data_IF_269537865901
#
_entry.id   IF_269537865901
#
_cell.length_a   1.000
_cell.length_b   1.000
_cell.length_c   1.000
_cell.angle_alpha   90.00
_cell.angle_beta   90.00
_cell.angle_gamma   90.00
#
_symmetry.space_group_name_H-M   'P 1'
#
loop_
_entity.id
_entity.type
_entity.pdbx_description
1 polymer ?
#
# COMPACT_ATOMS: atom_id res chain seq x y z
N UNK A 1 -28.55 4.86 -3.87
CA UNK A 1 -27.14 4.74 -4.86
C UNK A 1 -26.28 5.99 -5.77
N UNK A 2 -27.30 6.63 -6.11
CA UNK A 2 -27.02 7.86 -7.33
C UNK A 2 -26.92 9.13 -6.42
N UNK A 3 -27.94 9.12 -4.94
CA UNK A 3 -27.86 10.21 -4.33
C UNK A 3 -26.72 10.44 -3.39
N UNK A 4 -26.04 9.00 -2.95
CA UNK A 4 -24.58 8.90 -2.12
C UNK A 4 -23.40 9.21 -2.94
N UNK A 5 -23.40 8.99 -4.44
CA UNK A 5 -22.06 8.94 -5.28
C UNK A 5 -22.02 10.68 -5.44
N UNK A 6 -23.18 11.83 -5.53
CA UNK A 6 -23.62 12.69 -5.63
C UNK A 6 -23.03 13.97 -4.58
N UNK A 7 -23.46 13.11 -3.22
CA UNK A 7 -22.86 13.83 -1.69
C UNK A 7 -21.12 13.22 -2.02
N UNK A 8 -20.89 12.56 -2.01
CA UNK A 8 -19.28 12.35 -1.96
C UNK A 8 -18.97 13.05 -2.97
N UNK A 9 -19.51 13.63 -4.12
CA UNK A 9 -18.57 14.17 -5.20
C UNK A 9 -18.79 15.49 -5.11
N UNK A 10 -19.77 16.33 -4.51
CA UNK A 10 -19.71 17.51 -3.75
C UNK A 10 -18.93 17.36 -2.49
N UNK A 11 -19.16 16.53 -1.37
CA UNK A 11 -17.72 16.58 -0.53
C UNK A 11 -16.21 16.71 -0.94
N UNK A 12 -16.28 15.85 -2.28
CA UNK A 12 -14.59 16.23 -2.79
C UNK A 12 -14.85 17.41 -3.43
N UNK A 13 -15.72 18.12 -4.26
CA UNK A 13 -15.77 19.31 -4.33
C UNK A 13 -15.15 20.88 -3.85
N UNK A 14 -16.03 20.40 -2.40
CA UNK A 14 -15.92 21.06 -1.42
C UNK A 14 -14.87 21.09 -0.42
N UNK A 15 -13.87 20.45 -0.28
CA UNK A 15 -12.81 20.22 0.03
C UNK A 15 -11.73 21.20 -1.09
N UNK A 16 -11.69 20.81 -2.31
CA UNK A 16 -11.27 21.15 -3.30
C UNK A 16 -10.90 23.00 -3.46
N UNK A 17 -11.52 23.68 -2.99
CA UNK A 17 -12.06 25.13 -2.51
C UNK A 17 -10.86 25.51 -1.22
N UNK A 18 -10.73 24.70 -0.38
CA UNK A 18 -9.86 24.92 0.68
C UNK A 18 -8.04 24.84 0.65
N UNK A 19 -8.26 24.55 -0.44
CA UNK A 19 -6.48 23.95 -0.81
C UNK A 19 -5.42 25.22 -1.13
N UNK A 20 -5.20 26.12 0.09
CA UNK A 20 -4.34 26.79 -0.01
C UNK A 20 -2.93 26.51 -0.50
N UNK A 21 -1.98 26.97 -1.14
CA UNK A 21 -1.14 26.07 -1.62
C UNK A 21 -0.08 25.22 -0.99
N UNK A 22 -0.52 23.85 -1.45
CA UNK A 22 -0.33 22.87 -0.86
C UNK A 22 0.75 22.33 -1.11
N UNK A 23 1.81 22.04 -0.75
CA UNK A 23 2.75 21.18 -0.93
C UNK A 23 2.49 19.52 -1.04
N UNK A 24 2.73 19.47 -2.51
CA UNK A 24 2.43 17.68 -3.14
C UNK A 24 4.20 16.90 -3.17
N UNK A 25 3.66 15.39 -2.37
CA UNK A 25 4.96 14.87 -2.98
C UNK A 25 4.43 14.32 -3.27
N UNK A 26 5.34 13.74 -4.88
CA UNK A 26 5.07 12.19 -5.28
C UNK A 26 6.57 11.03 -4.68
N UNK A 27 6.04 9.98 -4.40
CA UNK A 27 6.80 8.76 -3.83
C UNK A 27 6.82 7.73 -4.73
N UNK A 28 8.03 7.11 -4.93
CA UNK A 28 8.11 5.72 -5.15
C UNK A 28 8.91 4.98 -4.04
N UNK A 29 8.40 3.65 -3.67
CA UNK A 29 9.36 3.02 -2.56
C UNK A 29 9.97 1.95 -3.19
N UNK A 30 11.34 2.01 -3.03
CA UNK A 30 12.33 0.85 -3.33
C UNK A 30 11.89 -0.52 -2.95
N UNK A 31 11.84 -0.26 -2.19
CA UNK A 31 11.51 -2.03 -1.16
C UNK A 31 10.99 -2.50 -2.12
N UNK A 32 9.66 -1.74 -2.48
CA UNK A 32 8.42 -2.14 -3.11
C UNK A 32 9.05 -3.08 -4.90
N UNK A 33 9.37 -1.61 -5.48
CA UNK A 33 10.33 -2.50 -6.51
C UNK A 33 11.16 -3.70 -6.45
N UNK A 34 11.80 -3.77 -5.30
CA UNK A 34 12.27 -5.08 -5.43
C UNK A 34 11.34 -6.14 -5.49
N UNK A 35 10.60 -6.04 -5.63
CA UNK A 35 9.37 -7.33 -5.91
C UNK A 35 8.53 -7.21 -7.32
N UNK A 36 9.62 -6.39 -8.21
CA UNK A 36 9.07 -5.74 -9.15
C UNK A 36 7.89 -5.62 -9.42
N UNK A 37 7.11 -4.78 -8.20
CA UNK A 37 6.04 -4.11 -8.26
C UNK A 37 5.77 -2.43 -8.60
N UNK A 38 5.78 -2.05 -9.50
CA UNK A 38 5.55 -0.34 -10.12
C UNK A 38 4.75 0.13 -8.71
N UNK A 39 4.88 1.40 -8.16
CA UNK A 39 4.02 1.94 -7.57
C UNK A 39 4.65 3.62 -7.45
N UNK A 40 3.25 4.21 -6.66
CA UNK A 40 3.84 5.59 -6.86
C UNK A 40 2.90 5.87 -5.46
N UNK A 41 2.93 7.38 -4.97
CA UNK A 41 2.36 7.67 -4.05
C UNK A 41 1.73 8.90 -4.40
N UNK A 42 1.35 9.80 -3.57
CA UNK A 42 1.56 11.37 -3.84
C UNK A 42 0.51 11.69 -1.97
N UNK A 43 1.12 12.42 -1.33
CA UNK A 43 1.51 12.85 -0.12
C UNK A 43 0.82 14.43 -0.41
N UNK A 44 -0.14 15.00 0.60
CA UNK A 44 -0.60 16.39 0.47
C UNK A 44 -0.48 16.59 1.96
N UNK A 45 0.08 17.85 2.32
CA UNK A 45 0.41 18.42 3.42
C UNK A 45 -0.76 18.76 3.66
N UNK A 46 -1.73 18.92 4.76
CA UNK A 46 -2.81 19.10 5.58
C UNK A 46 -2.48 20.38 6.30
N UNK A 47 -1.36 20.82 7.33
CA UNK A 47 -1.03 21.65 7.94
C UNK A 47 0.52 21.53 8.13
N UNK A 48 0.89 22.27 9.30
CA UNK A 48 2.50 22.58 9.16
C UNK A 48 2.99 21.08 9.99
N UNK A 49 2.28 20.37 10.42
CA UNK A 49 2.48 18.72 11.09
C UNK A 49 1.73 17.80 10.34
N UNK A 50 1.16 17.96 9.75
CA UNK A 50 0.03 16.62 9.35
C UNK A 50 0.26 16.83 7.84
N UNK A 51 0.10 15.43 7.30
CA UNK A 51 0.02 15.49 6.06
C UNK A 51 -0.85 14.15 5.56
N UNK A 52 -1.03 13.95 4.42
CA UNK A 52 -2.04 12.44 4.08
C UNK A 52 -1.74 12.09 2.47
N UNK A 53 -0.89 10.88 2.70
CA UNK A 53 -0.56 9.79 1.33
C UNK A 53 -1.86 8.94 1.09
N UNK A 54 -1.40 8.90 -0.06
CA UNK A 54 -2.33 7.71 -0.85
C UNK A 54 -1.31 7.33 -1.82
N UNK A 55 -0.59 5.78 -1.39
CA UNK A 55 0.00 4.61 -2.02
C UNK A 55 -0.66 3.52 -2.94
N UNK A 56 -0.33 3.67 -4.27
CA UNK A 56 -0.80 2.27 -4.73
C UNK A 56 0.17 2.01 -5.74
N UNK A 57 0.36 0.20 -6.23
CA UNK A 57 1.26 -0.35 -6.19
C UNK A 57 0.08 -1.23 -7.56
N UNK A 58 0.94 -1.88 -8.57
CA UNK A 58 0.50 -2.89 -9.30
C UNK A 58 1.50 -3.85 -10.37
N UNK A 59 1.24 -5.29 -9.77
CA UNK A 59 1.83 -5.97 -10.72
C UNK A 59 1.27 -7.12 -11.36
N UNK A 60 1.44 -6.63 -12.49
CA UNK A 60 0.76 -7.60 -13.42
C UNK A 60 1.92 -8.91 -13.64
N UNK A 61 2.84 -9.57 -13.13
CA UNK A 61 3.74 -10.47 -13.51
C UNK A 61 3.54 -11.94 -13.43
N UNK A 62 3.38 -12.59 -14.13
CA UNK A 62 3.61 -14.39 -14.30
C UNK A 62 5.22 -14.67 -14.43
N UNK A 63 5.70 -14.76 -13.11
CA UNK A 63 7.58 -14.66 -13.02
C UNK A 63 7.60 -16.18 -13.62
N UNK A 64 7.20 -17.15 -13.84
CA UNK A 64 7.25 -18.26 -14.58
C UNK A 64 6.02 -18.73 -14.89
N UNK A 65 5.80 -19.07 -16.31
CA UNK A 65 4.33 -19.84 -17.21
C UNK A 65 4.24 -21.44 -16.99
N UNK A 66 5.37 -22.13 -16.92
CA UNK A 66 5.52 -23.71 -16.67
C UNK A 66 5.00 -23.99 -15.28
N UNK A 67 5.40 -23.42 -14.36
CA UNK A 67 5.37 -23.69 -13.30
C UNK A 67 3.85 -22.64 -12.16
N UNK A 68 3.42 -21.73 -13.49
CA UNK A 68 2.20 -20.90 -13.24
C UNK A 68 2.62 -20.04 -12.00
N UNK A 69 3.83 -19.84 -11.90
CA UNK A 69 4.70 -19.06 -10.63
C UNK A 69 4.04 -17.52 -11.01
N UNK A 70 3.07 -16.62 -9.85
CA UNK A 70 2.41 -15.59 -10.67
C UNK A 70 2.50 -14.73 -8.89
N UNK A 71 2.51 -13.22 -9.31
CA UNK A 71 2.69 -12.50 -8.29
C UNK A 71 1.71 -11.13 -8.91
N UNK A 72 0.85 -11.38 -8.99
CA UNK A 72 -0.43 -10.52 -9.51
C UNK A 72 -1.14 -9.41 -8.59
N UNK A 73 -0.98 -8.60 -7.96
CA UNK A 73 -1.52 -7.64 -6.91
C UNK A 73 -1.62 -6.47 -7.56
N UNK A 74 -2.94 -5.70 -7.16
CA UNK A 74 -3.17 -3.95 -7.13
C UNK A 74 -3.46 -3.90 -5.26
N UNK A 75 -2.71 -2.45 -5.02
CA UNK A 75 -2.96 -2.02 -3.80
C UNK A 75 -2.91 -0.66 -3.62
N UNK A 76 -4.07 -0.34 -2.58
CA UNK A 76 -4.35 1.77 -2.27
C UNK A 76 -3.88 1.58 -1.03
N UNK A 77 -3.34 2.52 -0.68
CA UNK A 77 -3.15 2.54 0.89
C UNK A 77 -3.05 3.84 1.35
N UNK A 78 -4.45 4.48 1.76
CA UNK A 78 -4.27 5.85 1.86
C UNK A 78 -3.32 5.87 3.52
N UNK A 79 -2.87 7.25 4.06
CA UNK A 79 -2.38 7.03 5.47
C UNK A 79 -2.16 8.72 5.70
N UNK A 80 -3.14 8.95 6.81
CA UNK A 80 -2.44 10.25 7.41
C UNK A 80 -1.42 9.98 8.36
N UNK A 81 -0.19 11.09 8.34
CA UNK A 81 0.42 11.13 8.85
C UNK A 81 0.62 12.69 9.99
N UNK A 82 1.24 12.44 10.80
CA UNK A 82 1.87 13.16 11.96
C UNK A 82 3.58 13.14 11.84
N UNK A 83 3.93 14.59 12.06
CA UNK A 83 5.19 14.99 12.27
C UNK A 83 5.49 15.57 13.08
N UNK A 84 6.75 15.50 13.61
CA UNK A 84 7.43 16.10 15.06
C UNK A 84 7.71 17.27 14.80
N UNK A 85 8.49 17.98 13.69
CA UNK A 85 8.89 18.87 13.27
C UNK A 85 7.97 19.65 12.35
N UNK A 86 8.30 19.37 10.99
CA UNK A 86 7.57 19.72 9.62
C UNK A 86 7.39 18.74 9.18
N UNK A 87 6.30 19.24 7.96
CA UNK A 87 6.22 18.48 7.18
C UNK A 87 7.04 17.79 6.31
N UNK A 88 7.21 16.27 5.70
CA UNK A 88 8.19 16.39 5.00
C UNK A 88 9.65 15.87 5.82
N UNK A 89 9.31 16.40 6.93
CA UNK A 89 11.30 16.54 7.62
C UNK A 89 11.14 16.04 9.00
N UNK A 90 12.35 14.41 9.25
CA UNK A 90 12.42 14.04 10.06
C UNK A 90 11.30 13.15 10.82
N UNK A 91 11.00 12.82 11.53
CA UNK A 91 10.28 11.61 12.38
C UNK A 91 8.83 12.15 12.13
N UNK A 92 8.13 10.77 11.95
CA UNK A 92 6.69 11.14 11.73
C UNK A 92 6.10 9.80 11.86
N UNK A 93 4.86 9.70 12.16
CA UNK A 93 3.93 8.41 13.15
C UNK A 93 2.38 8.72 11.87
N UNK A 94 2.31 7.72 11.44
CA UNK A 94 1.12 7.59 10.32
C UNK A 94 -0.05 6.60 10.79
N UNK A 95 -1.37 6.80 10.69
CA UNK A 95 -2.26 5.58 10.72
C UNK A 95 -2.66 5.75 8.74
N UNK A 96 -2.77 3.92 8.81
CA UNK A 96 -3.16 3.87 7.51
C UNK A 96 -3.99 2.69 6.94
N UNK A 97 -4.55 3.20 6.16
CA UNK A 97 -5.88 1.40 6.10
C UNK A 97 -5.51 1.29 4.19
N UNK A 98 -5.85 0.22 4.04
CA UNK A 98 -5.55 -0.40 2.63
C UNK A 98 -6.27 -1.50 2.29
N UNK A 99 -6.26 -1.62 0.79
CA UNK A 99 -7.05 -2.76 0.08
C UNK A 99 -6.32 -3.00 -0.82
N UNK A 100 -6.19 -4.50 -0.87
CA UNK A 100 -5.36 -5.15 -1.79
C UNK A 100 -6.20 -6.23 -2.71
N UNK A 101 -6.07 -6.43 -4.13
CA UNK A 101 -6.26 -7.86 -4.64
C UNK A 101 -5.47 -8.43 -4.94
N UNK A 102 -5.21 -10.00 -4.93
CA UNK A 102 -4.40 -10.70 -5.14
C UNK A 102 -4.36 -11.98 -5.60
N UNK A 103 -3.56 -12.45 -6.77
CA UNK A 103 -3.35 -13.57 -7.71
C UNK A 103 -2.13 -14.38 -7.27
N UNK A 104 -1.70 -14.99 -6.17
CA UNK A 104 -0.46 -15.53 -6.20
C UNK A 104 0.01 -16.69 -6.36
N UNK A 105 0.64 -17.46 -6.81
CA UNK A 105 0.94 -18.62 -7.02
C UNK A 105 2.21 -18.78 -6.92
N UNK A 106 2.89 -20.46 -6.35
CA UNK A 106 4.43 -20.72 -6.56
C UNK A 106 5.53 -19.78 -5.46
N UNK A 107 4.64 -18.97 -4.84
CA UNK A 107 5.51 -17.91 -3.84
C UNK A 107 5.67 -17.70 -2.81
N UNK A 108 6.41 -17.88 -1.96
CA UNK A 108 6.96 -18.22 -0.50
C UNK A 108 6.56 -16.61 0.18
N UNK A 109 5.82 -16.80 0.77
CA UNK A 109 5.00 -15.35 1.33
C UNK A 109 5.89 -15.13 2.74
N UNK A 110 6.99 -14.46 3.11
CA UNK A 110 7.49 -14.28 4.29
C UNK A 110 6.23 -14.21 5.15
N UNK A 111 7.23 -14.68 6.66
CA UNK A 111 5.96 -14.86 7.83
C UNK A 111 4.54 -15.50 7.79
N UNK A 112 4.47 -16.49 6.57
CA UNK A 112 3.60 -17.52 6.77
C UNK A 112 4.00 -18.93 6.63
N UNK A 113 3.67 -19.23 7.57
CA UNK A 113 4.10 -21.08 7.93
C UNK A 113 4.03 -22.11 7.22
N UNK A 114 3.00 -22.26 6.35
CA UNK A 114 3.34 -22.89 5.34
C UNK A 114 3.08 -22.58 3.26
N UNK A 115 3.95 -23.31 3.03
CA UNK A 115 4.12 -23.50 1.33
C UNK A 115 2.88 -22.89 0.50
N UNK A 116 2.86 -21.68 0.10
CA UNK A 116 2.10 -21.17 -0.74
C UNK A 116 3.25 -21.25 -2.21
N UNK A 117 4.04 -22.20 -1.91
CA UNK A 117 4.39 -22.61 -3.28
C UNK A 117 3.55 -23.91 -4.12
N UNK A 118 2.57 -24.52 -3.12
CA UNK A 118 1.73 -26.14 -4.32
C UNK A 118 0.55 -25.60 -4.16
N UNK A 119 -0.01 -24.28 -4.00
CA UNK A 119 -1.41 -23.50 -4.23
C UNK A 119 -1.51 -22.62 -4.68
N UNK A 120 -2.36 -22.03 -5.32
CA UNK A 120 -2.58 -20.79 -5.53
C UNK A 120 -3.71 -20.07 -5.22
N UNK A 121 -3.45 -18.52 -4.97
CA UNK A 121 -4.39 -17.78 -3.76
C UNK A 121 -4.87 -16.72 -4.37
N UNK A 122 -6.39 -16.91 -4.91
CA UNK A 122 -6.68 -15.47 -5.21
C UNK A 122 -8.16 -14.74 -4.34
N UNK A 123 -7.78 -13.19 -4.15
CA UNK A 123 -8.47 -13.08 -3.29
C UNK A 123 -8.11 -11.49 -3.10
N UNK A 124 -8.76 -11.09 -1.89
CA UNK A 124 -8.77 -9.63 -1.02
C UNK A 124 -8.19 -9.57 0.02
N UNK A 125 -7.24 -8.33 0.43
CA UNK A 125 -7.67 -8.00 1.94
C UNK A 125 -7.21 -6.49 2.26
N UNK A 126 -8.11 -6.09 3.38
CA UNK A 126 -8.25 -4.90 3.79
C UNK A 126 -7.53 -5.16 5.34
N UNK A 127 -7.09 -3.58 6.02
CA UNK A 127 -6.48 -3.70 7.21
C UNK A 127 -6.63 -2.18 7.69
N UNK A 128 -5.85 -1.88 8.34
CA UNK A 128 -5.80 -0.44 9.48
C UNK A 128 -4.64 -0.96 10.24
N UNK A 129 -3.35 0.27 10.08
CA UNK A 129 -2.00 -0.24 11.07
C UNK A 129 -2.11 0.99 11.18
N UNK A 130 -0.56 1.40 12.58
CA UNK A 130 0.00 2.35 12.46
C UNK A 130 0.99 2.32 11.80
N UNK A 131 2.28 2.99 11.78
CA UNK A 131 3.63 3.73 10.92
C UNK A 131 4.13 4.32 11.51
N UNK A 132 5.18 4.36 11.99
CA UNK A 132 6.88 5.45 12.57
C UNK A 132 7.86 5.55 11.12
N UNK A 133 7.84 6.36 11.12
CA UNK A 133 9.01 6.59 9.80
C UNK A 133 9.82 7.72 10.20
N UNK A 134 10.79 7.97 9.33
CA UNK A 134 11.95 9.12 9.28
C UNK A 134 12.34 9.46 7.47
N UNK A 135 12.23 10.72 7.47
CA UNK A 135 12.38 11.70 6.15
C UNK A 135 14.13 12.15 6.44
N UNK A 136 14.65 11.73 5.40
CA UNK A 136 16.12 12.83 5.30
C UNK A 136 15.67 13.43 3.83
N UNK A 137 16.32 15.20 3.93
CA UNK A 137 16.32 15.85 3.35
C UNK A 137 17.42 15.51 2.01
N UNK A 138 17.34 15.61 1.06
CA UNK A 138 18.82 15.04 0.47
C UNK A 138 19.07 16.71 -0.64
N UNK A 139 17.94 17.28 -0.94
CA UNK A 139 17.95 18.78 -1.42
C UNK A 139 16.68 19.67 -1.25
N UNK A 140 16.71 20.48 -2.13
CA UNK A 140 15.72 21.48 -1.78
C UNK A 140 14.67 20.73 -2.33
N UNK A 141 14.32 19.78 -2.96
CA UNK A 141 13.10 19.17 -3.58
C UNK A 141 12.76 17.63 -3.86
N UNK A 142 14.04 16.98 -3.07
CA UNK A 142 14.50 15.61 -3.13
C UNK A 142 14.59 14.87 -1.14
N UNK A 143 13.87 14.27 -1.24
CA UNK A 143 14.05 13.59 0.06
C UNK A 143 13.83 11.75 -0.08
N UNK A 144 14.44 11.09 0.96
CA UNK A 144 14.37 9.45 1.26
C UNK A 144 13.61 9.64 2.57
N UNK A 145 12.77 8.73 2.15
CA UNK A 145 12.46 8.42 3.50
C UNK A 145 12.05 7.07 4.04
N UNK A 146 12.43 6.22 4.75
CA UNK A 146 12.35 4.77 5.89
C UNK A 146 11.29 5.02 6.69
N UNK A 147 10.29 4.07 6.53
CA UNK A 147 9.00 3.76 7.55
C UNK A 147 8.93 1.77 7.75
N UNK A 148 8.16 2.11 8.80
CA UNK A 148 7.80 0.42 8.72
C UNK A 148 6.51 0.60 9.63
N UNK A 149 5.55 -0.10 10.01
CA UNK A 149 4.47 0.13 10.62
C UNK A 149 4.00 -1.35 10.76
N UNK A 150 3.10 -1.51 11.63
CA UNK A 150 2.46 -2.64 12.29
C UNK A 150 0.72 -2.66 12.22
N UNK A 151 0.13 -3.69 12.05
CA UNK A 151 -1.11 -3.61 11.79
C UNK A 151 -2.31 -4.52 11.67
N UNK A 152 -3.48 -4.63 11.63
CA UNK A 152 -4.37 -6.20 11.33
C UNK A 152 -4.85 -6.02 9.92
N UNK A 153 -5.03 -7.23 9.84
CA UNK A 153 -5.57 -7.45 8.37
C UNK A 153 -6.42 -8.52 8.13
N UNK A 154 -7.54 -8.40 7.59
CA UNK A 154 -8.63 -9.18 7.02
C UNK A 154 -8.10 -9.81 5.98
N UNK A 155 -8.28 -10.58 5.67
CA UNK A 155 -8.22 -10.90 4.49
C UNK A 155 -9.40 -12.49 3.86
N UNK A 156 -9.80 -12.55 2.71
CA UNK A 156 -10.62 -13.79 2.47
C UNK A 156 -10.03 -14.23 1.03
N UNK A 157 -9.97 -15.56 0.50
CA UNK A 157 -9.25 -15.66 -0.35
C UNK A 157 -10.11 -17.36 -1.12
N UNK A 158 -9.94 -17.70 -2.39
CA UNK A 158 -10.21 -19.02 -2.75
C UNK A 158 -8.39 -19.77 -3.01
N UNK A 159 -8.89 -21.28 -2.36
CA UNK A 159 -7.25 -21.95 -2.34
C UNK A 159 -7.81 -22.74 -3.79
N UNK A 160 -6.84 -23.23 -4.33
CA UNK A 160 -7.09 -23.70 -5.21
C UNK A 160 -5.55 -25.13 -5.08
N UNK A 161 -6.12 -26.16 -5.72
CA UNK A 161 -5.35 -27.23 -5.52
C UNK A 161 -3.85 -28.06 -6.16
N UNK A 162 -3.43 -26.93 -6.68
CA UNK A 162 -1.98 -27.17 -7.27
C UNK A 162 -1.66 -25.50 -8.15
N UNK A 163 -1.12 -25.36 -8.48
CA UNK A 163 -0.13 -23.88 -8.90
C UNK A 163 -0.85 -24.08 -10.13
N UNK A 164 -0.45 -25.59 -11.33
CA UNK A 164 -0.97 -25.82 -12.12
C UNK A 164 -2.57 -26.34 -12.79
N UNK A 165 -2.56 -27.09 -11.51
CA UNK A 165 -4.46 -26.73 -11.88
C UNK A 165 -4.83 -26.23 -11.12
N UNK A 166 -6.25 -25.99 -11.90
CA UNK A 166 -7.36 -24.87 -11.29
C UNK A 166 -8.44 -25.16 -10.33
N UNK A 167 -8.32 -26.41 -10.26
CA UNK A 167 -9.62 -26.97 -9.51
C UNK A 167 -9.92 -25.86 -8.26
N UNK A 168 -11.19 -25.40 -7.73
CA UNK A 168 -11.09 -24.36 -6.51
C UNK A 168 -11.19 -25.54 -5.50
N UNK A 169 -10.26 -25.56 -4.49
CA UNK A 169 -10.42 -26.19 -2.88
C UNK A 169 -11.44 -25.61 -2.11
N UNK A 170 -11.13 -24.73 -1.41
CA UNK A 170 -12.56 -23.74 -1.25
C UNK A 170 -12.04 -22.38 -0.41
N UNK A 171 -13.06 -21.78 -0.16
CA UNK A 171 -12.91 -20.30 0.09
C UNK A 171 -12.73 -19.96 1.74
N UNK A 172 -11.52 -18.94 2.33
CA UNK A 172 -11.18 -19.36 3.30
C UNK A 172 -10.98 -18.04 3.79
N UNK A 173 -11.34 -17.33 5.05
CA UNK A 173 -11.15 -16.35 5.48
C UNK A 173 -9.77 -16.41 6.92
N UNK A 174 -8.59 -15.22 7.07
CA UNK A 174 -7.97 -15.21 8.04
C UNK A 174 -7.28 -13.69 8.42
N UNK A 175 -7.38 -14.08 9.53
CA UNK A 175 -6.94 -12.42 10.51
C UNK A 175 -5.60 -12.31 10.24
N UNK A 176 -4.57 -11.42 10.50
CA UNK A 176 -3.18 -11.22 10.73
C UNK A 176 -3.35 -9.93 11.57
N UNK A 177 -2.06 -10.32 12.16
CA UNK A 177 -1.69 -9.28 12.93
C UNK A 177 -0.06 -9.01 12.60
N UNK A 178 0.33 -8.15 12.29
CA UNK A 178 1.77 -8.06 12.63
C UNK A 178 2.23 -6.75 11.09
N UNK A 179 3.91 -6.83 10.65
CA UNK A 179 3.69 -5.79 9.72
C UNK A 179 3.25 -5.41 8.85
N UNK A 180 2.61 -4.19 8.15
CA UNK A 180 1.49 -4.20 7.32
C UNK A 180 2.27 -3.17 6.19
N UNK A 181 3.07 -2.34 6.88
CA UNK A 181 3.73 -1.12 6.10
C UNK A 181 5.21 -1.21 6.24
N UNK A 182 6.39 -1.31 5.28
CA UNK A 182 7.63 -1.12 5.39
C UNK A 182 8.09 -0.21 3.54
N UNK A 183 9.34 0.79 4.02
CA UNK A 183 9.60 1.22 2.61
C UNK A 183 10.78 2.10 3.44
N UNK A 184 11.60 1.87 1.91
CA UNK A 184 12.66 2.77 1.84
C UNK A 184 11.67 3.90 0.41
N UNK A 185 11.53 5.09 0.30
CA UNK A 185 10.67 5.53 -0.80
C UNK A 185 12.07 6.90 -1.10
N UNK A 186 11.95 7.14 -2.06
CA UNK A 186 11.96 8.00 -2.96
C UNK A 186 11.40 9.02 -3.28
N UNK A 187 11.78 10.36 -2.67
CA UNK A 187 10.69 11.73 -2.46
C UNK A 187 10.72 12.75 -3.62
N UNK A 188 9.90 13.26 -4.55
CA UNK A 188 10.21 14.40 -5.10
C UNK A 188 9.11 15.66 -4.41
N UNK A 189 9.48 16.63 -3.95
CA UNK A 189 8.29 17.63 -3.82
C UNK A 189 8.13 18.35 -4.96
N UNK A 190 7.06 18.81 -4.87
CA UNK A 190 6.55 19.70 -6.04
C UNK A 190 5.53 20.60 -5.02
N UNK A 191 6.29 21.96 -5.00
CA UNK A 191 5.48 23.10 -4.81
C UNK A 191 4.37 24.27 -5.69
#
# INVERSE_FOLDING_TARGET
>A
MKRLIFGVFLAICWCANALNAQDIALKTNLLYWSSTTPNLGMEFGLGKHSTFNIAGGYNPWTLDKDSNKKLKHWMVMPEYRYWLCERFNGHFFGVNTGYVYYNVSGIRIPFRSKSTKDHRYQGWATGAGISYGYSWLLGKRWNIEANIGIGYVYTKFDQYDCATCGAFKASRHKHYFGPTNAGISLIYIIK
#
